data_IF_699401809527
#
_entry.id   IF_699401809527
#
_cell.length_a   1.000
_cell.length_b   1.000
_cell.length_c   1.000
_cell.angle_alpha   90.00
_cell.angle_beta   90.00
_cell.angle_gamma   90.00
#
_symmetry.space_group_name_H-M   'P 1'
#
loop_
_entity.id
_entity.type
_entity.pdbx_description
1 polymer ?
#
# COMPACT_ATOMS: atom_id res chain seq x y z
N UNK A 1 16.90 -12.98 -9.34
CA UNK A 1 15.71 -13.09 -8.97
C UNK A 1 15.20 -11.76 -8.06
N UNK A 2 13.81 -11.77 -8.48
CA UNK A 2 13.25 -10.41 -7.52
C UNK A 2 12.78 -10.87 -6.53
N UNK A 3 13.70 -10.47 -5.27
CA UNK A 3 13.45 -10.60 -3.72
C UNK A 3 11.81 -10.77 -3.47
N UNK A 4 11.51 -12.25 -3.15
CA UNK A 4 11.04 -12.73 -2.57
C UNK A 4 10.96 -12.21 -1.20
N UNK A 5 10.01 -11.59 -0.42
CA UNK A 5 10.36 -10.99 1.04
C UNK A 5 10.35 -12.88 1.57
N UNK A 6 11.64 -12.54 2.53
CA UNK A 6 11.80 -13.71 3.27
C UNK A 6 11.15 -13.53 4.39
N UNK A 7 10.02 -13.35 4.81
CA UNK A 7 9.17 -13.14 6.18
C UNK A 7 7.94 -14.00 5.59
N UNK A 8 7.19 -13.90 6.56
CA UNK A 8 5.76 -14.27 6.26
C UNK A 8 4.98 -13.30 5.32
N UNK A 9 3.95 -14.18 4.52
CA UNK A 9 2.72 -14.07 3.63
C UNK A 9 1.50 -14.08 4.29
N UNK A 10 0.52 -13.55 4.90
CA UNK A 10 -1.07 -13.48 5.74
C UNK A 10 -1.47 -13.24 4.77
N UNK A 11 -1.08 -12.62 3.79
CA UNK A 11 -1.76 -12.26 2.40
C UNK A 11 -2.51 -13.16 1.28
N UNK A 12 -1.68 -13.69 1.29
CA UNK A 12 -1.85 -14.62 -0.09
C UNK A 12 -1.30 -14.01 -1.00
N UNK A 13 -2.54 -13.98 -2.19
CA UNK A 13 -1.97 -13.52 -3.22
C UNK A 13 -2.24 -12.81 -3.55
N UNK A 14 -2.65 -11.75 -2.54
CA UNK A 14 -2.61 -10.39 -2.01
C UNK A 14 -1.15 -9.87 -1.78
N UNK A 15 -0.73 -10.63 -1.40
CA UNK A 15 0.65 -9.73 -1.04
C UNK A 15 1.77 -9.41 -1.78
N UNK A 16 1.68 -10.82 -3.07
CA UNK A 16 2.57 -10.85 -4.37
C UNK A 16 1.66 -10.23 -5.46
N UNK A 17 0.57 -9.44 -6.14
CA UNK A 17 0.07 -9.16 -6.69
C UNK A 17 0.59 -7.83 -6.75
N UNK A 18 0.57 -7.33 -8.55
CA UNK A 18 1.02 -6.33 -8.76
C UNK A 18 0.45 -5.29 -8.38
N UNK A 19 -0.65 -5.11 -8.64
CA UNK A 19 -1.53 -4.39 -8.20
C UNK A 19 -2.83 -4.83 -7.21
N UNK A 20 -3.29 -3.73 -6.02
CA UNK A 20 -4.06 -3.88 -4.81
C UNK A 20 -4.95 -3.22 -4.81
N UNK A 21 -6.71 -3.84 -4.99
CA UNK A 21 -7.15 -2.67 -4.49
C UNK A 21 -7.53 -2.61 -3.00
N UNK A 22 -7.30 -1.12 -2.84
CA UNK A 22 -7.19 -1.06 -1.50
C UNK A 22 -8.57 0.00 -1.33
N UNK A 23 -9.60 -0.42 -0.33
CA UNK A 23 -10.48 0.13 -0.26
C UNK A 23 -10.84 0.54 1.49
N UNK A 24 -11.36 2.06 1.16
CA UNK A 24 -10.73 3.06 2.95
C UNK A 24 -12.19 3.47 2.87
N UNK A 25 -12.73 3.61 3.71
CA UNK A 25 -13.96 4.57 3.94
C UNK A 25 -14.49 5.56 4.75
N UNK A 26 -15.33 6.42 4.05
CA UNK A 26 -15.73 7.63 4.92
C UNK A 26 -16.42 7.08 5.91
N UNK A 27 -16.09 8.57 6.81
CA UNK A 27 -17.10 8.56 7.95
C UNK A 27 -18.80 8.43 8.04
N UNK A 28 -19.33 8.25 7.22
CA UNK A 28 -20.44 7.27 6.62
C UNK A 28 -19.72 6.63 6.73
N UNK A 29 -19.38 5.61 6.11
CA UNK A 29 -19.17 4.42 5.84
C UNK A 29 -19.27 3.93 4.42
N UNK A 30 -19.00 4.89 3.55
CA UNK A 30 -18.98 4.91 2.39
C UNK A 30 -17.78 4.17 1.83
N UNK A 31 -17.68 3.06 0.92
CA UNK A 31 -16.28 2.43 0.39
C UNK A 31 -16.08 3.25 -0.58
N UNK A 32 -14.90 3.23 -0.67
CA UNK A 32 -13.63 4.41 -1.56
C UNK A 32 -12.65 2.98 -2.21
N UNK A 33 -12.61 2.49 -3.22
CA UNK A 33 -11.91 1.23 -4.03
C UNK A 33 -10.91 2.20 -4.99
N UNK A 34 -9.45 1.80 -4.34
CA UNK A 34 -8.34 2.43 -5.80
C UNK A 34 -7.93 1.41 -5.59
N UNK A 35 -6.95 0.96 -7.09
CA UNK A 35 -5.75 0.60 -7.23
C UNK A 35 -4.42 1.54 -6.86
N UNK A 36 -3.71 0.39 -6.02
CA UNK A 36 -2.58 0.75 -5.86
C UNK A 36 -1.07 -0.35 -5.43
N UNK A 37 -0.04 0.13 -5.56
CA UNK A 37 1.27 -0.83 -5.56
C UNK A 37 1.15 -1.09 -4.16
N UNK A 38 1.19 -1.97 -3.85
CA UNK A 38 1.43 -2.70 -2.62
C UNK A 38 2.63 -4.01 -2.46
N UNK A 39 4.07 -3.90 -1.61
CA UNK A 39 4.75 -4.80 -1.07
C UNK A 39 4.94 -4.88 0.08
N UNK A 40 5.18 -6.78 0.84
CA UNK A 40 5.18 -7.10 1.41
C UNK A 40 6.60 -6.79 2.09
N UNK A 41 6.48 -6.26 3.45
CA UNK A 41 8.30 -6.18 4.20
C UNK A 41 8.68 -7.56 4.86
N UNK A 42 9.80 -8.02 5.33
CA UNK A 42 10.09 -8.64 5.77
C UNK A 42 9.70 -9.41 7.40
N UNK A 43 8.27 -8.22 7.99
CA UNK A 43 7.80 -8.77 9.10
C UNK A 43 6.53 -9.46 8.75
N UNK A 44 5.84 -9.09 7.42
CA UNK A 44 4.65 -9.62 6.82
C UNK A 44 3.39 -8.67 6.79
N UNK A 45 3.99 -7.24 7.06
CA UNK A 45 2.88 -6.23 6.76
C UNK A 45 2.94 -5.85 5.18
N UNK A 46 1.84 -5.36 4.64
CA UNK A 46 1.87 -5.12 3.61
C UNK A 46 2.07 -3.29 3.19
N UNK A 47 2.74 -2.99 2.73
CA UNK A 47 3.53 -1.51 2.54
C UNK A 47 3.04 -1.06 1.56
N UNK A 48 2.43 0.03 1.48
CA UNK A 48 1.85 1.04 0.15
C UNK A 48 2.35 2.34 0.49
N UNK A 49 2.45 3.37 -1.00
CA UNK A 49 3.22 4.60 -0.90
C UNK A 49 2.07 5.61 -1.67
N UNK A 50 1.81 6.58 -0.90
CA UNK A 50 0.85 7.06 -1.29
C UNK A 50 1.20 8.83 -0.92
N UNK A 51 0.75 9.74 -1.66
CA UNK A 51 0.49 11.15 -1.15
C UNK A 51 -0.19 11.18 0.25
N UNK A 52 0.78 11.99 1.34
CA UNK A 52 0.16 12.60 2.35
C UNK A 52 -1.03 12.98 2.91
N UNK A 53 -1.70 14.12 1.28
CA UNK A 53 -3.00 14.53 1.83
C UNK A 53 -4.09 14.22 1.03
N UNK A 54 -3.53 12.63 0.21
CA UNK A 54 -4.78 11.58 0.12
C UNK A 54 -5.80 11.72 1.23
N UNK A 55 -6.85 11.51 -0.10
CA UNK A 55 -8.13 10.81 0.79
C UNK A 55 -8.50 9.52 1.78
N UNK A 56 -7.04 8.66 1.09
CA UNK A 56 -7.10 7.63 1.71
C UNK A 56 -6.40 7.61 3.04
N UNK A 57 -5.36 8.48 2.94
CA UNK A 57 -4.60 8.74 3.97
C UNK A 57 -5.71 9.14 5.39
N UNK A 58 -6.71 10.36 5.08
CA UNK A 58 -7.70 10.90 6.11
C UNK A 58 -8.51 9.69 6.14
N UNK A 59 -8.59 8.85 5.32
CA UNK A 59 -9.87 8.01 5.54
C UNK A 59 -9.34 6.90 6.40
N UNK A 60 -8.14 6.64 6.44
CA UNK A 60 -7.39 5.45 7.36
C UNK A 60 -7.41 6.11 8.53
N UNK A 61 -7.05 7.65 8.75
CA UNK A 61 -6.80 8.42 10.01
C UNK A 61 -7.81 8.32 11.17
N UNK A 62 -9.16 8.27 10.09
CA UNK A 62 -10.43 7.93 10.68
C UNK A 62 -10.99 6.69 11.12
N UNK A 63 -11.07 6.08 10.08
CA UNK A 63 -11.03 4.21 9.97
C UNK A 63 -10.33 3.49 9.48
N UNK A 64 -9.47 2.43 10.92
CA UNK A 64 -8.17 2.14 10.08
C UNK A 64 -8.74 0.59 9.69
N UNK A 65 -10.09 0.28 9.47
CA UNK A 65 -9.90 -0.96 8.80
C UNK A 65 -10.46 -0.37 6.98
N UNK A 66 -9.59 -1.67 6.59
CA UNK A 66 -9.75 -1.37 5.11
C UNK A 66 -10.24 -2.81 4.94
N UNK A 67 -10.10 -2.73 3.10
CA UNK A 67 -10.84 -4.12 2.41
C UNK A 67 -9.85 -3.89 1.41
N UNK A 68 -8.89 -5.28 1.12
CA UNK A 68 -7.89 -5.91 0.27
C UNK A 68 -8.31 -6.62 -0.60
N UNK A 69 -8.13 -6.55 -2.27
CA UNK A 69 -8.48 -7.80 -3.24
C UNK A 69 -7.18 -7.13 -4.06
N UNK A 70 -7.21 -8.70 -5.34
CA UNK A 70 -6.23 -8.25 -6.01
C UNK A 70 -7.08 -7.64 -7.05
N UNK A 71 -6.56 -7.04 -8.11
CA UNK A 71 -7.00 -6.53 -9.29
C UNK A 71 -5.96 -6.08 -10.02
N UNK A 72 -6.65 -5.64 -11.50
CA UNK A 72 -5.96 -5.01 -12.48
C UNK A 72 -5.01 -3.57 -12.31
N UNK A 73 -4.28 -3.05 -13.61
CA UNK A 73 -3.99 -1.40 -12.89
C UNK A 73 -5.02 -0.89 -12.99
N UNK A 74 -6.38 -1.14 -14.04
CA UNK A 74 -7.66 0.03 -13.80
C UNK A 74 -8.52 -0.41 -12.49
N UNK A 75 -7.87 -1.01 -11.76
CA UNK A 75 -8.93 -1.43 -10.70
C UNK A 75 -9.72 -2.69 -10.77
N UNK A 76 -9.84 -3.48 -12.22
CA UNK A 76 -11.17 -4.69 -12.46
C UNK A 76 -10.37 -5.65 -12.12
N UNK A 77 -11.43 -6.28 -12.96
CA UNK A 77 -10.71 -8.02 -12.29
C UNK A 77 -10.69 -8.30 -10.87
N UNK A 78 -11.48 -7.80 -10.07
CA UNK A 78 -11.11 -7.69 -8.49
C UNK A 78 -11.34 -9.61 -7.66
N UNK A 79 -10.63 -9.65 -6.92
CA UNK A 79 -10.59 -11.27 -6.26
C UNK A 79 -11.07 -10.86 -5.52
N UNK A 80 -11.40 -11.98 -4.44
CA UNK A 80 -11.78 -11.87 -3.17
C UNK A 80 -11.28 -11.09 -2.24
N UNK A 81 -12.18 -10.68 -1.84
CA UNK A 81 -11.90 -8.96 -0.13
C UNK A 81 -11.71 -9.90 0.41
N UNK A 82 -10.02 -9.16 1.52
CA UNK A 82 -9.80 -9.25 2.70
C UNK A 82 -10.02 -8.30 3.65
N UNK A 83 -10.48 -8.24 4.25
CA UNK A 83 -9.80 -7.39 5.74
C UNK A 83 -8.90 -7.04 6.51
N UNK A 84 -8.48 -5.83 6.92
CA UNK A 84 -7.69 -5.81 6.97
C UNK A 84 -7.56 -4.19 7.87
N UNK A 85 -6.25 -4.20 8.90
CA UNK A 85 -5.73 -2.77 9.21
C UNK A 85 -4.70 -2.45 8.92
N UNK A 86 -4.82 -0.69 8.69
CA UNK A 86 -4.11 -0.11 7.97
C UNK A 86 -3.66 0.71 9.13
N UNK A 87 -2.24 1.75 8.69
CA UNK A 87 -1.51 2.77 9.55
C UNK A 87 -0.76 3.72 9.16
N UNK A 88 -0.51 4.69 9.17
CA UNK A 88 0.24 5.62 8.61
C UNK A 88 1.00 5.96 8.86
N UNK A 89 2.15 5.60 8.37
CA UNK A 89 3.61 5.68 9.06
C UNK A 89 4.36 6.93 9.39
N UNK A 90 5.50 7.51 10.05
CA UNK A 90 6.24 8.12 10.12
C UNK A 90 7.01 8.54 9.06
N UNK A 91 8.24 9.51 8.96
CA UNK A 91 9.23 10.15 7.85
C UNK A 91 9.94 8.72 8.12
N UNK A 92 10.38 7.49 8.94
CA UNK A 92 11.20 6.66 8.85
C UNK A 92 10.76 5.36 8.31
N UNK A 93 9.38 5.30 8.64
CA UNK A 93 8.44 3.87 7.88
C UNK A 93 8.26 4.32 6.72
N UNK A 94 7.81 5.57 6.02
CA UNK A 94 7.85 6.00 5.14
C UNK A 94 9.13 5.90 4.01
N UNK A 95 10.65 5.79 4.20
CA UNK A 95 11.35 5.64 3.89
C UNK A 95 11.93 4.41 3.51
N UNK A 96 11.47 3.36 4.93
CA UNK A 96 11.42 1.79 4.36
C UNK A 96 10.36 1.39 3.19
N UNK A 97 8.78 2.58 3.38
CA UNK A 97 8.31 1.84 2.58
C UNK A 97 8.82 1.65 0.90
N UNK A 98 9.25 2.93 0.51
CA UNK A 98 10.09 3.69 -0.40
C UNK A 98 10.97 2.27 -0.78
N UNK A 99 11.99 2.05 0.01
CA UNK A 99 12.69 0.73 -0.20
C UNK A 99 12.45 -0.45 -0.86
N UNK A 100 11.37 -0.99 -0.03
CA UNK A 100 10.35 -2.11 -0.31
C UNK A 100 9.50 -2.15 -1.53
N UNK A 101 9.08 -1.14 -1.57
CA UNK A 101 8.30 -0.86 -2.82
C UNK A 101 8.96 -1.00 -4.22
N UNK A 102 10.49 0.08 -4.09
CA UNK A 102 11.50 -0.09 -4.95
C UNK A 102 12.11 -1.23 -5.65
N UNK A 103 12.02 -2.28 -4.69
CA UNK A 103 12.86 -3.53 -4.66
C UNK A 103 11.72 -4.62 -5.37
N UNK A 104 10.65 -4.51 -5.00
CA UNK A 104 9.56 -5.31 -5.74
C UNK A 104 9.17 -4.50 -7.32
N UNK A 105 9.02 -3.68 -7.19
CA UNK A 105 8.55 -2.83 -9.05
C UNK A 105 9.86 -2.77 -9.67
N UNK A 106 10.92 -2.72 -8.92
CA UNK A 106 12.18 -2.52 -9.34
C UNK A 106 12.41 -1.12 -10.41
N UNK A 107 13.54 -0.69 -11.59
CA UNK A 107 13.71 0.24 -12.08
C UNK A 107 12.36 1.43 -11.88
N UNK A 108 11.36 0.70 -12.26
CA UNK A 108 10.30 1.65 -12.97
C UNK A 108 9.56 2.39 -11.52
N UNK A 109 9.22 1.34 -10.54
CA UNK A 109 9.23 1.59 -8.89
C UNK A 109 10.19 2.70 -8.22
N UNK A 110 11.36 2.51 -9.16
CA UNK A 110 12.57 3.67 -8.59
C UNK A 110 12.18 4.77 -9.39
N UNK A 111 11.75 4.96 -10.38
CA UNK A 111 11.49 6.43 -11.16
C UNK A 111 10.36 7.04 -10.73
N UNK A 112 9.58 5.98 -10.30
CA UNK A 112 8.16 6.78 -9.97
C UNK A 112 8.14 7.33 -8.36
N UNK A 113 8.81 6.83 -7.27
CA UNK A 113 9.38 7.10 -6.36
C UNK A 113 10.13 8.27 -5.94
N UNK A 114 11.37 8.36 -6.89
CA UNK A 114 12.45 9.76 -7.49
C UNK A 114 11.72 10.91 -7.49
N UNK A 115 10.79 10.36 -8.97
CA UNK A 115 9.99 11.40 -9.40
C UNK A 115 9.07 12.36 -8.63
N UNK A 116 8.10 11.67 -8.03
CA UNK A 116 7.19 12.44 -7.07
C UNK A 116 7.95 13.10 -6.15
N UNK A 117 9.27 12.44 -5.25
CA UNK A 117 9.88 13.24 -4.01
C UNK A 117 10.51 14.32 -4.94
N UNK A 118 10.77 14.63 -6.32
CA UNK A 118 11.36 15.51 -6.76
C UNK A 118 10.96 16.53 -7.10
N UNK A 119 9.35 16.19 -7.22
CA UNK A 119 8.28 17.44 -7.62
C UNK A 119 7.47 17.97 -6.35
N UNK A 120 7.64 16.81 -5.68
CA UNK A 120 6.50 17.43 -4.27
C UNK A 120 6.85 17.39 -3.13
N UNK A 121 8.67 17.23 -3.37
CA UNK A 121 9.24 17.28 -1.69
C UNK A 121 8.88 15.89 -1.30
N UNK A 122 9.98 15.45 -0.09
CA UNK A 122 9.83 14.42 0.65
C UNK A 122 8.34 14.09 1.58
N UNK A 123 8.19 15.06 2.49
CA UNK A 123 6.73 15.65 3.19
C UNK A 123 5.67 15.37 2.65
N UNK A 124 5.92 15.45 1.32
CA UNK A 124 4.05 14.68 0.16
C UNK A 124 4.04 13.50 0.25
N UNK A 125 4.73 12.68 0.52
CA UNK A 125 4.32 11.27 0.31
C UNK A 125 4.35 10.62 1.80
N UNK A 126 3.99 9.89 1.78
CA UNK A 126 3.67 8.91 3.06
C UNK A 126 3.08 7.41 2.81
N UNK A 127 3.73 6.32 3.58
CA UNK A 127 3.85 5.04 3.61
C UNK A 127 2.65 5.03 4.55
N UNK A 128 1.88 3.52 4.10
CA UNK A 128 1.02 2.91 4.75
C UNK A 128 1.24 1.56 4.76
N UNK A 129 1.27 1.06 6.79
CA UNK A 129 1.46 -0.70 6.46
C UNK A 129 0.32 -1.09 7.07
N UNK A 130 -0.27 -1.81 6.67
CA UNK A 130 -1.43 -3.14 6.37
C UNK A 130 -0.91 -4.37 7.08
N UNK A 131 -1.75 -4.79 7.98
CA UNK A 131 -1.84 -5.37 8.99
C UNK A 131 -2.88 -6.54 8.56
N UNK A 132 -2.83 -7.80 8.43
CA UNK A 132 -3.32 -8.66 8.23
C UNK A 132 -4.43 -8.95 9.48
N UNK A 133 -5.61 -9.50 9.43
CA UNK A 133 -6.59 -9.88 10.95
C UNK A 133 -5.84 -11.13 11.50
N UNK A 134 -5.40 -10.97 12.93
CA UNK A 134 -4.95 -12.49 13.29
C UNK A 134 -6.05 -13.43 13.64
#
# INVERSE_FOLDING_TARGET
>A
MPSSPSGPNPFGDIGTAKYVQLTTFTKAGVAKPVPIWAALDDTGELLMWTQAKSWKVKRIGNTPRVLLATCDRAGRNVGPTMEATARILDDAGTAHTREVINAKYGLVGRLATTASSLFKGKSSTVGIAVTAPR
#
